data_IF_503012485043
#
_entry.id   IF_503012485043
#
_cell.length_a   1.000
_cell.length_b   1.000
_cell.length_c   1.000
_cell.angle_alpha   90.00
_cell.angle_beta   90.00
_cell.angle_gamma   90.00
#
_symmetry.space_group_name_H-M   'P 1'
#
loop_
_entity.id
_entity.type
_entity.pdbx_description
1 polymer ?
#
# COMPACT_ATOMS: atom_id res chain seq x y z
N UNK A 1 17.40 4.34 10.60
CA UNK A 1 17.78 4.67 9.46
C UNK A 1 16.83 5.95 8.54
N UNK A 2 17.83 7.19 8.66
CA UNK A 2 17.65 8.30 7.58
C UNK A 2 17.40 8.13 6.37
N UNK A 3 16.89 8.47 5.05
CA UNK A 3 17.31 8.04 3.84
C UNK A 3 16.64 9.48 3.22
N UNK A 4 17.05 10.19 2.09
CA UNK A 4 16.26 11.54 1.96
C UNK A 4 15.28 11.37 1.16
N UNK A 5 14.07 12.68 1.16
CA UNK A 5 13.04 12.43 0.33
C UNK A 5 13.43 12.00 -1.07
N UNK A 6 12.50 11.11 -1.61
CA UNK A 6 12.74 10.39 -2.98
C UNK A 6 14.16 9.55 -3.55
N UNK A 7 14.54 9.30 -2.34
CA UNK A 7 15.73 8.03 -2.55
C UNK A 7 15.46 6.42 -3.13
N UNK A 8 13.84 6.08 -2.97
CA UNK A 8 13.74 5.15 -3.84
C UNK A 8 12.90 5.19 -5.03
N UNK A 9 12.77 4.24 -5.82
CA UNK A 9 11.85 4.40 -7.04
C UNK A 9 10.81 3.25 -6.53
N UNK A 10 11.42 2.04 -5.44
CA UNK A 10 10.40 1.24 -5.23
C UNK A 10 10.43 1.18 -3.93
N UNK A 11 9.09 0.96 -3.32
CA UNK A 11 8.80 -0.05 -2.06
C UNK A 11 8.39 -0.94 -2.26
N UNK A 12 8.51 -2.12 -1.32
CA UNK A 12 8.04 -3.47 -1.29
C UNK A 12 7.61 -3.57 0.16
N UNK A 13 6.29 -4.05 -0.08
CA UNK A 13 5.52 -4.47 1.26
C UNK A 13 4.96 -5.93 1.23
N UNK A 14 5.59 -7.29 1.83
CA UNK A 14 4.78 -8.33 1.73
C UNK A 14 4.20 -8.65 3.27
N UNK A 15 3.14 -8.13 2.98
CA UNK A 15 1.94 -8.76 4.05
C UNK A 15 1.98 -7.57 5.56
N UNK A 16 2.99 -7.31 5.53
CA UNK A 16 3.56 -5.98 6.57
C UNK A 16 2.09 -4.99 7.08
N UNK A 17 1.22 -4.90 6.24
CA UNK A 17 0.19 -3.93 6.43
C UNK A 17 -0.83 -4.64 6.87
N UNK A 18 -1.16 -6.26 6.00
CA UNK A 18 -2.22 -6.59 6.63
C UNK A 18 -1.19 -6.68 8.10
N UNK A 19 -0.20 -7.60 8.65
CA UNK A 19 0.60 -7.94 10.19
C UNK A 19 0.17 -6.62 11.09
N UNK A 20 0.05 -5.35 10.28
CA UNK A 20 -0.72 -3.91 11.52
C UNK A 20 -1.25 -3.55 11.66
N UNK A 21 -1.92 -3.90 10.79
CA UNK A 21 -3.55 -3.74 10.45
C UNK A 21 -4.42 -4.66 11.43
N UNK A 22 -4.11 -4.71 12.70
CA UNK A 22 -5.10 -6.03 13.45
C UNK A 22 -6.56 -5.51 13.97
N UNK A 23 -6.43 -4.67 13.89
CA UNK A 23 -7.89 -3.94 14.46
C UNK A 23 -7.84 -2.04 13.81
N UNK A 24 -9.06 -1.54 14.04
CA UNK A 24 -9.30 0.01 13.60
C UNK A 24 -9.16 0.95 14.92
N UNK A 25 -8.74 0.90 16.20
CA UNK A 25 -7.96 1.58 16.84
C UNK A 25 -7.17 2.64 16.65
N UNK A 26 -7.24 3.37 17.37
CA UNK A 26 -6.51 4.95 16.95
C UNK A 26 -5.07 4.53 16.87
N UNK A 27 -4.68 4.33 17.53
CA UNK A 27 -3.17 3.86 17.66
C UNK A 27 -2.66 3.09 16.52
N UNK A 28 -3.12 1.97 16.51
CA UNK A 28 -3.11 1.39 15.19
C UNK A 28 -3.48 1.98 13.25
N UNK A 29 -4.48 3.21 13.84
CA UNK A 29 -4.56 4.13 12.61
C UNK A 29 -2.95 5.08 12.37
N UNK A 30 -2.80 5.59 13.66
CA UNK A 30 -1.79 6.88 13.78
C UNK A 30 0.03 6.32 13.11
N UNK A 31 0.13 4.95 13.47
CA UNK A 31 1.19 3.62 13.21
C UNK A 31 1.25 3.85 11.64
N UNK A 32 -0.15 3.58 10.92
CA UNK A 32 -0.29 3.17 9.42
C UNK A 32 0.24 4.21 9.01
N UNK A 33 -0.40 5.75 9.52
CA UNK A 33 -0.31 6.77 8.56
C UNK A 33 1.46 7.27 9.07
N UNK A 34 1.83 7.13 9.94
CA UNK A 34 3.06 7.11 10.08
C UNK A 34 3.94 6.24 9.32
N UNK A 35 3.86 5.15 8.96
CA UNK A 35 4.50 4.03 8.25
C UNK A 35 4.22 4.20 6.70
N UNK A 36 2.50 5.07 5.86
CA UNK A 36 2.90 5.72 4.84
C UNK A 36 2.92 7.01 4.65
N UNK A 37 3.37 8.04 5.57
CA UNK A 37 3.91 9.00 5.31
C UNK A 37 5.34 8.77 5.03
N UNK A 38 6.09 7.81 5.40
CA UNK A 38 7.56 7.72 5.57
C UNK A 38 7.58 6.82 3.85
N UNK A 39 6.47 5.93 3.75
CA UNK A 39 6.98 5.42 1.96
C UNK A 39 6.47 6.77 1.06
N UNK A 40 5.55 7.65 1.41
CA UNK A 40 5.38 9.05 0.27
C UNK A 40 6.91 9.42 0.76
N UNK A 41 7.33 9.81 1.48
CA UNK A 41 8.75 10.59 1.86
C UNK A 41 9.55 10.35 0.64
N UNK A 42 9.68 8.97 1.22
CA UNK A 42 11.54 8.39 0.81
C UNK A 42 11.03 7.78 -0.59
N UNK A 43 9.32 7.91 -1.31
CA UNK A 43 9.52 7.33 -2.90
C UNK A 43 9.43 8.91 -3.77
N UNK A 44 10.26 8.55 -4.83
CA UNK A 44 10.17 9.56 -6.12
C UNK A 44 9.05 9.69 -6.71
N UNK A 45 8.80 10.65 -7.53
CA UNK A 45 7.80 10.99 -8.42
C UNK A 45 8.31 10.24 -9.62
N UNK A 46 6.75 9.14 -9.89
CA UNK A 46 6.25 7.79 -10.77
C UNK A 46 7.22 6.77 -9.86
N UNK A 47 7.84 6.82 -8.60
CA UNK A 47 7.72 5.46 -8.03
C UNK A 47 6.90 4.88 -7.35
N UNK A 48 6.53 3.50 -6.62
CA UNK A 48 5.53 2.75 -6.59
C UNK A 48 5.82 2.16 -5.48
N UNK A 49 4.84 1.79 -5.00
CA UNK A 49 4.25 0.99 -3.50
C UNK A 49 4.12 0.49 -3.80
N UNK A 50 4.85 -1.15 -3.82
CA UNK A 50 3.96 -2.62 -4.09
C UNK A 50 3.38 -3.15 -2.95
N UNK A 51 2.60 -3.38 -2.50
CA UNK A 51 1.88 -3.79 -1.12
C UNK A 51 1.26 -5.28 -1.24
N UNK A 52 1.81 -6.35 -1.28
CA UNK A 52 1.42 -7.50 -1.18
C UNK A 52 0.65 -7.86 -0.13
N UNK A 53 -0.58 -8.35 0.01
CA UNK A 53 -1.59 -8.30 0.64
C UNK A 53 -2.66 -9.17 0.92
N UNK A 54 -3.76 -9.88 1.78
CA UNK A 54 -4.53 -10.41 1.23
C UNK A 54 -6.07 -9.54 1.23
N UNK A 55 -5.20 -8.24 1.14
CA UNK A 55 -6.55 -7.19 1.01
C UNK A 55 -8.01 -7.27 1.61
N UNK A 56 -8.21 -7.52 3.06
CA UNK A 56 -9.36 -7.66 3.60
C UNK A 56 -9.95 -6.12 3.53
N UNK A 57 -11.28 -6.13 4.03
CA UNK A 57 -12.19 -4.74 3.67
C UNK A 57 -11.36 -3.65 4.86
N UNK A 58 -10.85 -3.80 5.39
CA UNK A 58 -10.73 -2.45 6.35
C UNK A 58 -8.92 -2.69 6.09
N UNK A 59 -8.03 -3.26 5.18
CA UNK A 59 -6.75 -2.63 4.72
C UNK A 59 -6.96 -2.17 3.34
N UNK A 60 -8.25 -2.23 2.50
CA UNK A 60 -8.61 -1.90 1.13
C UNK A 60 -8.90 -0.36 1.74
N UNK A 61 -10.16 -0.22 2.94
CA UNK A 61 -10.46 0.85 3.07
C UNK A 61 -9.19 2.03 3.66
N UNK A 62 -8.40 1.03 4.26
CA UNK A 62 -7.15 2.35 4.72
C UNK A 62 -6.19 2.85 3.56
N UNK A 63 -6.13 2.00 2.78
CA UNK A 63 -5.40 2.26 1.61
C UNK A 63 -5.87 3.17 0.71
N UNK A 64 -7.17 2.60 0.32
CA UNK A 64 -8.11 3.98 -0.95
C UNK A 64 -7.92 5.38 0.26
N UNK A 65 -8.19 5.31 1.41
CA UNK A 65 -8.68 6.71 2.18
C UNK A 65 -6.95 7.28 2.00
N UNK A 66 -6.33 6.72 2.13
CA UNK A 66 -4.77 7.32 2.04
C UNK A 66 -4.15 7.78 0.82
N UNK A 67 -4.59 6.82 0.30
CA UNK A 67 -3.38 7.57 -1.20
C UNK A 67 -4.48 8.07 -2.20
N UNK A 68 -5.93 8.28 -2.44
CA UNK A 68 -6.68 8.75 -3.33
C UNK A 68 -6.69 10.28 -3.14
N UNK A 69 -6.65 10.18 -1.52
CA UNK A 69 -6.49 11.77 -0.98
C UNK A 69 -5.25 12.33 -1.84
N UNK A 70 -4.12 11.53 -1.75
CA UNK A 70 -2.82 12.18 -2.28
C UNK A 70 -2.70 12.32 -4.40
N UNK A 71 -3.87 12.03 -4.30
CA UNK A 71 -3.94 11.43 -6.26
C UNK A 71 -2.98 10.26 -6.62
N UNK A 72 -2.75 9.17 -5.44
CA UNK A 72 -1.97 8.08 -6.07
C UNK A 72 -2.70 7.26 -6.88
N UNK A 73 -2.30 6.60 -8.24
CA UNK A 73 -2.38 6.19 -9.06
C UNK A 73 -2.35 4.31 -8.09
N UNK A 74 -3.36 4.15 -7.94
CA UNK A 74 -3.76 2.47 -7.63
C UNK A 74 -4.44 1.31 -8.75
N UNK A 75 -3.66 0.18 -8.56
CA UNK A 75 -3.88 -1.06 -9.02
C UNK A 75 -3.98 -2.02 -8.62
N UNK A 76 -4.96 -2.83 -8.54
CA UNK A 76 -5.47 -4.10 -8.18
C UNK A 76 -4.83 -5.70 -8.79
N UNK A 77 -3.67 -6.22 -8.76
CA UNK A 77 -3.60 -7.82 -9.18
C UNK A 77 -3.69 -8.83 -8.38
N UNK A 78 -4.80 -9.60 -8.97
CA UNK A 78 -4.93 -10.83 -7.92
C UNK A 78 -3.69 -11.97 -8.41
N UNK A 79 -3.60 -13.01 -7.54
CA UNK A 79 -2.19 -13.40 -8.07
C UNK A 79 -2.86 -15.22 -7.53
N UNK A 80 -3.57 -15.06 -8.88
CA UNK A 80 -4.30 -16.62 -9.11
C UNK A 80 -3.33 -17.51 -8.56
N UNK A 81 -2.28 -17.77 -9.61
CA UNK A 81 -0.74 -18.56 -9.66
C UNK A 81 -0.55 -18.97 -7.66
N UNK A 82 -0.55 -17.61 -7.32
CA UNK A 82 -0.33 -18.12 -5.60
C UNK A 82 -1.19 -18.60 -5.23
N UNK A 83 -2.70 -18.59 -5.34
CA UNK A 83 -3.53 -19.22 -4.42
C UNK A 83 -3.91 -20.70 -5.42
N UNK A 84 -3.49 -20.68 -6.42
CA UNK A 84 -3.34 -22.43 -6.76
C UNK A 84 -2.44 -23.16 -6.35
N UNK A 85 -1.20 -22.62 -5.37
CA UNK A 85 -0.81 -23.65 -4.99
C UNK A 85 -0.68 -23.99 -3.78
N UNK A 86 -2.27 -23.84 -2.98
CA UNK A 86 -2.87 -24.41 -1.74
C UNK A 86 -3.88 -25.39 -1.83
N UNK A 87 -4.23 -25.86 -3.09
CA UNK A 87 -5.01 -26.61 -3.53
C UNK A 87 -6.17 -27.92 -2.13
N UNK A 88 -5.16 -28.00 -1.28
CA UNK A 88 -5.59 -28.80 0.29
C UNK A 88 -5.49 -27.96 1.18
N UNK A 89 -5.82 -26.40 0.88
CA UNK A 89 -5.84 -25.60 2.13
C UNK A 89 -6.71 -24.38 2.08
N UNK A 90 -7.81 -23.40 2.83
CA UNK A 90 -8.32 -22.48 2.69
C UNK A 90 -7.52 -21.39 2.20
N UNK A 91 -7.07 -21.14 0.93
CA UNK A 91 -6.23 -20.44 0.01
C UNK A 91 -6.79 -19.14 0.35
N UNK A 92 -6.59 -17.98 1.23
CA UNK A 92 -7.29 -16.56 1.05
C UNK A 92 -6.73 -15.80 -0.47
N UNK A 93 -7.20 -14.82 -0.84
CA UNK A 93 -6.86 -14.49 -2.34
C UNK A 93 -5.69 -13.45 -1.87
N UNK A 94 -4.83 -13.19 -2.42
CA UNK A 94 -3.39 -12.60 -2.69
C UNK A 94 -3.55 -11.50 -3.51
N UNK A 95 -3.31 -10.03 -3.30
CA UNK A 95 -3.38 -9.43 -4.06
C UNK A 95 -1.97 -8.63 -4.09
N UNK A 96 -1.70 -8.26 -5.73
CA UNK A 96 -0.10 -7.29 -5.72
C UNK A 96 -0.81 -5.69 -6.34
N UNK A 97 -1.20 -4.86 -4.94
CA UNK A 97 -1.19 -4.00 -5.34
C UNK A 97 -0.51 -2.68 -5.50
N UNK A 98 0.00 -2.17 -6.73
CA UNK A 98 0.54 -0.97 -7.30
C UNK A 98 -0.25 0.46 -6.90
N UNK A 99 0.87 0.66 -6.08
CA UNK A 99 0.46 2.02 -6.22
C UNK A 99 1.32 3.33 -6.37
N UNK A 100 0.90 3.92 -7.46
CA UNK A 100 2.01 4.99 -8.37
C UNK A 100 2.03 6.16 -7.66
N UNK A 101 2.96 6.84 -7.48
CA UNK A 101 2.98 8.46 -6.76
C UNK A 101 3.23 9.09 -7.89
N UNK A 102 2.21 9.85 -7.96
CA UNK A 102 2.11 10.81 -9.19
C UNK A 102 2.81 12.17 -8.68
N UNK A 103 2.98 13.10 -9.40
CA UNK A 103 3.60 14.74 -9.30
C UNK A 103 1.76 15.28 -9.35
N UNK A 104 1.93 16.10 -7.70
CA UNK A 104 0.93 17.50 -8.20
C UNK A 104 0.66 18.07 -9.03
N UNK A 105 0.13 17.96 -9.87
CA UNK A 105 -0.13 19.13 -11.18
C UNK A 105 -0.52 20.14 -10.66
N UNK A 106 0.05 21.87 -9.90
CA UNK A 106 0.26 22.31 -10.03
C UNK A 106 -1.24 23.41 -10.62
N UNK A 107 -1.95 23.50 -9.79
CA UNK A 107 -3.57 23.94 -10.29
C UNK A 107 -5.06 23.12 -10.52
N UNK A 108 -4.95 22.01 -10.11
CA UNK A 108 -5.83 20.85 -10.09
C UNK A 108 -5.89 20.94 -8.42
N UNK A 109 -7.53 21.03 -8.48
CA UNK A 109 -8.38 20.27 -6.49
C UNK A 109 -8.59 19.43 -7.40
N UNK A 110 -8.07 18.01 -6.33
CA UNK A 110 -8.78 16.65 -6.13
C UNK A 110 -9.99 17.49 -5.42
#
# INVERSE_FOLDING_TARGET
LSFEEGSFSVVIDKGTLDALLTDTSQEVNDRIDTMFSQIDRVLRNGGRYLCFSLLQEHVLNKLLEWFTDKGWLIRFHRCEQAEAKHEDSLAFPVYAVVITKLKKIPGTQM
#
